data_IF_819530096670
#
_entry.id   IF_819530096670
#
_cell.length_a   1.000
_cell.length_b   1.000
_cell.length_c   1.000
_cell.angle_alpha   90.00
_cell.angle_beta   90.00
_cell.angle_gamma   90.00
#
_symmetry.space_group_name_H-M   'P 1'
#
loop_
_entity.id
_entity.type
_entity.pdbx_description
1 polymer ?
#
# COMPACT_ATOMS: atom_id res chain seq x y z
N UNK A 1 -6.37 -20.22 -18.85
CA UNK A 1 -6.28 -19.09 -17.61
C UNK A 1 -7.54 -20.21 -16.49
N UNK A 2 -6.57 -20.69 -15.11
CA UNK A 2 -7.09 -20.96 -13.91
C UNK A 2 -8.08 -20.36 -13.64
N UNK A 3 -9.32 -20.73 -13.83
CA UNK A 3 -10.66 -20.09 -13.25
C UNK A 3 -10.11 -20.31 -11.68
N UNK A 4 -10.18 -18.98 -11.12
CA UNK A 4 -10.37 -18.91 -9.97
C UNK A 4 -11.85 -17.66 -9.55
N UNK A 5 -12.09 -18.54 -8.59
CA UNK A 5 -13.77 -18.21 -7.82
C UNK A 5 -13.64 -17.10 -7.50
N UNK A 6 -13.73 -15.61 -7.94
CA UNK A 6 -13.60 -14.44 -7.18
C UNK A 6 -15.04 -14.47 -6.22
N UNK A 7 -14.60 -14.42 -4.67
CA UNK A 7 -15.58 -13.96 -4.02
C UNK A 7 -15.97 -12.78 -3.42
N UNK A 8 -17.10 -12.57 -2.58
CA UNK A 8 -17.09 -11.30 -1.72
C UNK A 8 -16.09 -11.69 -0.37
N UNK A 9 -15.68 -12.82 0.05
CA UNK A 9 -14.71 -13.16 0.98
C UNK A 9 -13.09 -12.51 0.77
N UNK A 10 -12.87 -13.17 -0.92
CA UNK A 10 -11.71 -13.09 -1.45
C UNK A 10 -11.16 -11.95 -1.46
N UNK A 11 -12.28 -10.73 -2.42
CA UNK A 11 -12.45 -9.44 -1.97
C UNK A 11 -11.71 -8.76 -0.80
N UNK A 12 -12.75 -9.43 0.07
CA UNK A 12 -12.55 -8.52 0.90
C UNK A 12 -10.78 -8.79 2.04
N UNK A 13 -10.66 -9.88 2.13
CA UNK A 13 -9.60 -10.50 2.36
C UNK A 13 -8.29 -9.61 1.45
N UNK A 14 -7.92 -9.77 0.50
CA UNK A 14 -7.07 -8.97 -0.91
C UNK A 14 -6.92 -7.78 -0.22
N UNK A 15 -8.29 -6.90 0.23
CA UNK A 15 -8.14 -5.52 0.48
C UNK A 15 -7.73 -5.56 1.93
N UNK A 16 -8.21 -6.65 2.60
CA UNK A 16 -7.80 -5.96 4.18
C UNK A 16 -6.25 -6.24 4.24
N UNK A 17 -5.45 -7.46 3.64
CA UNK A 17 -4.24 -7.67 3.70
C UNK A 17 -3.55 -6.76 3.18
N UNK A 18 -4.30 -5.79 1.74
CA UNK A 18 -2.99 -5.28 1.65
C UNK A 18 -3.02 -4.08 1.94
N UNK A 19 -4.67 -3.56 2.48
CA UNK A 19 -4.62 -2.25 3.85
C UNK A 19 -3.50 -2.60 4.95
N UNK A 20 -3.30 -3.54 5.75
CA UNK A 20 -2.39 -3.85 6.41
C UNK A 20 -0.71 -3.33 5.96
N UNK A 21 -0.67 -4.31 4.86
CA UNK A 21 0.63 -3.91 4.46
C UNK A 21 0.48 -2.83 4.12
N UNK A 22 0.20 -1.64 3.61
CA UNK A 22 0.17 -0.69 3.22
C UNK A 22 0.58 0.55 5.01
N UNK A 23 -0.14 0.24 5.99
CA UNK A 23 -0.43 0.67 6.84
C UNK A 23 0.86 0.53 7.63
N UNK A 24 1.40 -1.18 7.60
CA UNK A 24 3.29 -1.08 7.98
C UNK A 24 4.46 -0.36 6.92
N UNK A 25 3.98 -0.26 6.02
CA UNK A 25 5.06 0.59 5.30
C UNK A 25 4.68 1.86 5.35
N UNK A 26 3.62 2.59 5.43
CA UNK A 26 3.17 3.86 5.98
C UNK A 26 4.17 4.07 7.43
N UNK A 27 3.81 3.14 8.41
CA UNK A 27 4.23 2.94 9.83
C UNK A 27 6.27 3.53 9.41
N UNK A 28 6.61 3.18 8.34
CA UNK A 28 8.29 2.77 8.28
C UNK A 28 9.00 3.97 7.30
N UNK A 29 7.78 4.73 6.75
CA UNK A 29 8.01 5.65 5.64
C UNK A 29 8.21 6.97 7.06
N UNK A 30 6.54 6.69 8.12
CA UNK A 30 6.81 7.76 9.22
C UNK A 30 8.20 7.72 10.42
N UNK A 31 8.27 6.49 10.25
CA UNK A 31 9.56 6.68 11.32
C UNK A 31 10.92 7.07 10.86
N UNK A 32 11.12 6.88 9.51
CA UNK A 32 12.08 7.28 8.53
C UNK A 32 12.24 8.72 8.36
N UNK A 33 10.82 9.30 8.73
CA UNK A 33 10.99 10.83 8.66
C UNK A 33 11.19 11.44 9.93
N UNK A 34 10.03 11.09 10.97
CA UNK A 34 9.91 11.85 11.90
C UNK A 34 10.72 10.76 13.26
N UNK A 35 11.33 10.25 13.17
CA UNK A 35 12.02 9.71 14.20
C UNK A 35 10.70 8.28 14.97
N UNK A 36 10.50 8.61 16.44
CA UNK A 36 9.50 7.92 16.93
C UNK A 36 8.12 8.25 16.96
N UNK A 37 7.35 7.52 16.46
CA UNK A 37 6.06 7.70 15.76
C UNK A 37 4.85 6.30 16.51
N UNK A 38 3.54 6.81 16.83
CA UNK A 38 2.75 5.94 17.43
C UNK A 38 2.41 5.05 15.86
N UNK A 39 2.29 3.73 16.03
CA UNK A 39 1.97 2.80 15.31
C UNK A 39 0.62 3.12 14.71
N UNK A 40 0.04 3.52 15.60
CA UNK A 40 -1.96 3.30 15.56
C UNK A 40 -2.45 4.52 14.39
N UNK A 41 -1.58 5.72 14.47
CA UNK A 41 -1.16 7.29 13.19
C UNK A 41 -1.32 6.08 11.79
N UNK A 42 -0.34 5.49 11.72
CA UNK A 42 0.33 4.91 10.52
C UNK A 42 -1.48 3.66 9.79
N UNK A 43 -1.95 3.38 10.79
CA UNK A 43 -3.29 2.63 10.61
C UNK A 43 -4.47 3.18 9.80
N UNK A 44 -4.33 4.83 9.71
CA UNK A 44 -5.15 5.42 8.91
C UNK A 44 -4.92 5.45 7.41
N UNK A 45 -3.34 5.21 7.69
CA UNK A 45 -3.00 5.54 5.51
C UNK A 45 -3.42 4.32 4.89
N UNK A 46 -2.76 3.30 5.15
CA UNK A 46 -3.48 2.08 4.51
C UNK A 46 -4.16 1.64 3.27
N UNK A 47 -5.71 2.07 4.69
CA UNK A 47 -6.73 1.46 4.15
C UNK A 47 -7.96 1.73 2.68
N UNK A 48 -7.45 3.68 2.39
CA UNK A 48 -8.36 4.15 1.24
C UNK A 48 -7.01 3.32 -0.19
N UNK A 49 -5.56 4.06 0.15
CA UNK A 49 -5.25 3.78 -1.11
C UNK A 49 -5.25 1.54 -1.60
N UNK A 50 -5.53 0.90 -0.34
CA UNK A 50 -5.71 -0.23 -0.68
C UNK A 50 -7.04 -0.32 -1.33
N UNK A 51 -8.60 0.51 -0.98
CA UNK A 51 -9.46 0.58 -2.04
C UNK A 51 -9.23 0.81 -3.35
N UNK A 52 -8.82 1.57 -3.41
CA UNK A 52 -8.25 2.55 -4.87
C UNK A 52 -7.93 1.44 -5.55
N UNK A 53 -7.03 0.42 -5.10
CA UNK A 53 -6.19 -0.36 -5.69
C UNK A 53 -6.97 -1.61 -6.41
N UNK A 54 -7.98 -2.14 -5.47
CA UNK A 54 -8.43 -3.36 -5.43
C UNK A 54 -9.76 -2.82 -6.26
N UNK A 55 -10.48 -1.41 -6.42
CA UNK A 55 -11.41 -0.93 -7.17
C UNK A 55 -10.92 -0.63 -8.49
N UNK A 56 -9.94 0.14 -8.48
CA UNK A 56 -9.71 0.70 -9.74
C UNK A 56 -8.73 -0.85 -11.04
N UNK A 57 -8.42 -1.59 -10.13
CA UNK A 57 -8.24 -3.00 -11.03
C UNK A 57 -9.23 -3.58 -11.04
N UNK A 58 -10.55 -3.44 -10.60
CA UNK A 58 -11.83 -4.29 -10.73
C UNK A 58 -12.44 -3.90 -11.64
N UNK A 59 -12.17 -2.05 -12.34
CA UNK A 59 -12.96 -1.65 -13.17
C UNK A 59 -12.10 -1.75 -14.46
N UNK A 60 -10.82 -1.79 -14.64
CA UNK A 60 -9.79 -1.76 -15.44
C UNK A 60 -9.39 -0.60 -15.63
N UNK A 61 -9.48 0.48 -14.76
CA UNK A 61 -8.95 1.20 -14.82
C UNK A 61 -7.45 1.59 -15.48
N UNK A 62 -6.55 2.90 -16.00
CA UNK A 62 -5.74 2.81 -16.05
C UNK A 62 -4.62 3.08 -15.12
N UNK A 63 -3.47 2.23 -15.12
CA UNK A 63 -2.85 1.94 -13.85
C UNK A 63 -2.50 3.36 -13.44
N UNK A 64 -2.12 4.41 -14.38
CA UNK A 64 -1.31 5.50 -14.10
C UNK A 64 -2.72 5.96 -13.13
N UNK A 65 -3.99 6.24 -13.61
CA UNK A 65 -4.77 6.65 -12.70
C UNK A 65 -5.23 6.00 -11.22
N UNK A 66 -4.79 4.42 -10.85
CA UNK A 66 -4.75 4.36 -10.07
C UNK A 66 -3.81 4.75 -8.90
N UNK A 67 -2.43 4.86 -9.58
CA UNK A 67 -1.80 5.09 -9.12
C UNK A 67 -1.61 6.79 -8.72
N UNK A 68 -1.88 7.62 -9.65
CA UNK A 68 -1.87 8.86 -8.76
C UNK A 68 -3.38 9.01 -7.91
N UNK A 69 -3.94 8.28 -8.24
CA UNK A 69 -5.33 8.62 -7.42
C UNK A 69 -5.14 8.03 -5.72
N UNK A 70 -4.14 6.67 -5.53
CA UNK A 70 -3.67 5.99 -4.43
C UNK A 70 -2.74 7.00 -4.18
N UNK A 71 -1.92 7.52 -4.50
CA UNK A 71 -0.90 8.89 -3.97
C UNK A 71 -1.10 9.80 -3.55
N UNK A 72 -2.20 10.85 -4.13
CA UNK A 72 -2.78 11.94 -3.55
C UNK A 72 -3.84 11.62 -2.24
N UNK A 73 -4.43 10.23 -2.25
CA UNK A 73 -4.83 9.78 -1.42
C UNK A 73 -3.90 9.40 -0.10
N UNK A 74 -2.85 8.87 -0.21
CA UNK A 74 -2.22 8.60 0.51
C UNK A 74 -1.32 9.74 1.19
N UNK A 75 -0.98 10.79 0.81
CA UNK A 75 -0.53 11.92 1.37
C UNK A 75 -1.31 12.64 1.58
N UNK A 76 -2.47 12.69 1.23
CA UNK A 76 -3.80 13.63 2.40
C UNK A 76 -4.20 12.54 3.59
N UNK A 77 -3.98 11.47 3.51
CA UNK A 77 -4.02 10.56 4.63
C UNK A 77 -2.56 10.77 5.48
N UNK A 78 -1.84 10.84 4.84
CA UNK A 78 -0.58 11.25 5.90
C UNK A 78 -0.75 12.61 6.25
N UNK A 79 -1.07 14.03 5.97
CA UNK A 79 -1.40 14.85 6.01
C UNK A 79 -2.23 15.25 7.17
N UNK A 80 -3.25 14.26 6.82
CA UNK A 80 -4.48 14.38 7.58
C UNK A 80 -4.00 13.65 9.40
N UNK A 81 -3.08 12.26 9.38
CA UNK A 81 -2.94 11.71 10.55
C UNK A 81 -1.32 11.80 11.14
N UNK A 82 -1.10 12.71 10.79
CA UNK A 82 0.58 13.44 11.33
C UNK A 82 0.24 14.80 11.63
N UNK A 83 -0.66 15.44 10.95
CA UNK A 83 -0.54 17.24 10.90
C UNK A 83 0.59 18.00 10.56
N UNK A 84 1.37 17.37 9.83
CA UNK A 84 2.91 17.50 9.31
C UNK A 84 2.87 18.60 8.36
N UNK A 85 3.96 19.59 8.15
CA UNK A 85 3.70 20.65 6.95
C UNK A 85 3.96 19.80 5.47
N UNK A 86 3.66 20.46 4.37
CA UNK A 86 3.28 19.54 3.08
C UNK A 86 4.87 18.80 2.60
N UNK A 87 5.95 19.76 2.81
CA UNK A 87 6.84 19.18 2.93
C UNK A 87 7.24 17.94 3.43
N UNK A 88 6.89 17.59 4.58
CA UNK A 88 7.35 16.65 5.48
C UNK A 88 6.14 15.44 5.01
N UNK A 89 5.18 15.60 4.62
CA UNK A 89 4.08 14.68 3.93
C UNK A 89 4.46 14.04 2.72
N UNK A 90 4.91 15.00 1.59
CA UNK A 90 5.39 14.36 0.19
C UNK A 90 6.48 13.55 0.62
N UNK A 91 7.43 13.78 1.53
CA UNK A 91 8.76 12.92 2.04
C UNK A 91 8.20 11.64 1.84
N UNK A 92 7.24 11.43 3.61
CA UNK A 92 6.74 10.48 3.84
C UNK A 92 6.26 9.81 2.63
N UNK A 93 5.03 10.27 1.95
CA UNK A 93 4.18 9.81 0.54
C UNK A 93 5.09 8.95 -0.13
N UNK A 94 5.98 10.05 -0.37
CA UNK A 94 7.39 8.93 -1.42
C UNK A 94 8.14 8.01 -0.71
N UNK A 95 8.79 8.05 0.38
CA UNK A 95 9.36 7.40 1.00
C UNK A 95 8.31 5.79 1.25
N UNK A 96 7.01 6.05 1.63
CA UNK A 96 6.19 4.82 1.25
C UNK A 96 6.11 4.47 0.33
N UNK A 97 5.45 4.74 -0.98
CA UNK A 97 5.56 4.49 -2.31
C UNK A 97 6.92 3.36 -2.42
N UNK A 98 8.07 4.00 -2.15
CA UNK A 98 9.36 3.72 -2.57
C UNK A 98 9.24 2.13 -1.48
N UNK A 99 9.67 2.38 -0.23
CA UNK A 99 9.41 1.23 0.14
C UNK A 99 8.42 -0.16 0.15
N UNK A 100 7.10 0.36 -0.25
CA UNK A 100 6.06 -0.21 -0.42
C UNK A 100 6.18 -1.00 -2.19
N UNK A 101 6.72 -0.63 -3.03
CA UNK A 101 7.44 -0.92 -3.96
C UNK A 101 8.43 -1.88 -3.83
N UNK A 102 9.57 -1.61 -2.97
CA UNK A 102 10.65 -2.71 -2.51
C UNK A 102 10.09 -3.84 -2.16
N UNK A 103 9.75 -3.61 -0.58
CA UNK A 103 8.78 -4.88 0.19
C UNK A 103 7.91 -5.55 -1.30
N UNK A 104 7.13 -4.95 -1.57
CA UNK A 104 6.38 -5.74 -2.85
C UNK A 104 7.53 -6.56 -3.69
N UNK A 105 8.17 -6.08 -4.51
CA UNK A 105 9.11 -6.69 -5.21
C UNK A 105 9.58 -7.58 -4.91
N UNK A 106 10.15 -7.40 -3.89
CA UNK A 106 11.15 -8.78 -2.91
C UNK A 106 10.07 -10.18 -2.40
N UNK A 107 8.58 -9.67 -2.05
CA UNK A 107 7.42 -10.60 -1.74
C UNK A 107 7.39 -11.39 -2.66
N UNK A 108 7.27 -10.54 -4.09
CA UNK A 108 6.91 -11.57 -5.52
C UNK A 108 8.33 -12.26 -5.70
N UNK A 109 9.60 -11.65 -6.03
CA UNK A 109 10.40 -12.77 -5.94
C UNK A 109 10.67 -13.95 -5.17
N UNK A 110 10.65 -13.48 -4.16
CA UNK A 110 10.75 -14.64 -2.95
C UNK A 110 9.37 -15.82 -3.42
N UNK A 111 8.00 -15.13 -3.88
CA UNK A 111 7.34 -16.12 -4.11
C UNK A 111 8.14 -16.89 -5.36
N UNK A 112 7.90 -16.38 -6.42
CA UNK A 112 8.69 -16.97 -7.69
C UNK A 112 9.93 -17.79 -7.46
N UNK A 113 10.84 -17.19 -6.84
CA UNK A 113 11.58 -18.53 -6.42
C UNK A 113 11.00 -19.67 -5.29
N UNK A 114 10.04 -19.87 -4.93
CA UNK A 114 9.59 -20.83 -4.15
C UNK A 114 8.66 -22.07 -4.88
N UNK A 115 8.32 -21.02 -5.94
CA UNK A 115 7.07 -22.17 -7.34
C UNK A 115 7.65 -22.42 -8.11
N UNK A 116 9.04 -21.99 -8.13
CA UNK A 116 10.13 -22.60 -9.28
C UNK A 116 11.07 -23.39 -9.00
N UNK A 117 11.25 -23.33 -7.38
CA UNK A 117 12.48 -24.31 -6.56
C UNK A 117 12.17 -25.81 -7.09
N UNK A 118 13.03 -26.57 -7.99
CA UNK A 118 13.26 -28.03 -7.74
C UNK A 118 12.94 -28.49 -6.56
N UNK A 119 12.15 -29.60 -7.04
CA UNK A 119 12.11 -30.47 -5.59
C UNK A 119 13.57 -31.33 -5.73
#
# INVERSE_FOLDING_TARGET
>A
MLLQTVTPVSVLGTTVLLALFLSVTAHVAARNVLGDVDPRRALYVGPLPAVISVVGNAFDAPAALIVLGALLVDGTMFWWSYEEPRRVVAAMTLIHAVVTTLLAGVLILISVLLASMPG
#
